data_IF_340427648016
#
_entry.id   IF_340427648016
#
_cell.length_a   1.000
_cell.length_b   1.000
_cell.length_c   1.000
_cell.angle_alpha   90.00
_cell.angle_beta   90.00
_cell.angle_gamma   90.00
#
_symmetry.space_group_name_H-M   'P 1'
#
loop_
_entity.id
_entity.type
_entity.pdbx_description
1 polymer ?
#
# COMPACT_ATOMS: atom_id res chain seq x y z
N UNK A 1 32.62 42.72 -7.94
CA UNK A 1 31.31 43.16 -7.23
C UNK A 1 30.42 42.50 -8.76
N UNK A 2 29.94 41.05 -8.35
CA UNK A 2 29.49 40.46 -7.56
C UNK A 2 28.24 39.65 -7.96
N UNK A 3 27.78 38.39 -8.12
CA UNK A 3 26.74 37.74 -8.24
C UNK A 3 26.45 37.16 -9.99
N UNK A 4 26.29 35.89 -10.20
CA UNK A 4 26.41 34.86 -10.12
C UNK A 4 24.50 34.36 -9.84
N UNK A 5 24.33 33.00 -10.65
CA UNK A 5 23.60 32.07 -10.54
C UNK A 5 21.66 32.57 -10.87
N UNK A 6 21.01 31.39 -11.40
CA UNK A 6 21.09 30.62 -12.07
C UNK A 6 20.05 29.70 -12.87
N UNK A 7 19.97 29.16 -13.64
CA UNK A 7 18.46 29.09 -14.57
C UNK A 7 17.55 28.11 -13.74
N UNK A 8 16.28 28.29 -14.06
CA UNK A 8 15.18 27.92 -13.77
C UNK A 8 14.17 27.66 -14.24
N UNK A 9 14.28 26.64 -15.19
CA UNK A 9 13.53 25.88 -15.92
C UNK A 9 12.50 25.00 -15.16
N UNK A 10 11.14 25.78 -15.05
CA UNK A 10 10.39 24.66 -14.49
C UNK A 10 9.82 23.92 -15.01
N UNK A 11 10.35 22.59 -15.31
CA UNK A 11 9.76 21.39 -15.91
C UNK A 11 9.29 20.86 -14.88
N UNK A 12 7.62 21.50 -14.44
CA UNK A 12 6.97 20.57 -13.71
C UNK A 12 6.98 19.10 -14.19
N UNK A 13 7.64 17.99 -14.27
CA UNK A 13 7.58 16.58 -14.15
C UNK A 13 6.80 15.93 -13.94
N UNK A 14 5.83 15.55 -15.31
CA UNK A 14 4.84 15.00 -14.79
C UNK A 14 4.82 13.61 -14.10
N UNK A 15 4.70 13.56 -13.32
CA UNK A 15 5.20 12.26 -12.20
C UNK A 15 4.09 11.31 -12.59
N UNK A 16 3.45 10.85 -13.80
CA UNK A 16 2.90 9.89 -13.69
C UNK A 16 2.06 8.71 -12.86
N UNK A 17 0.75 9.27 -12.24
CA UNK A 17 -0.09 8.67 -11.24
C UNK A 17 -0.21 7.25 -12.22
N UNK A 18 0.16 6.74 -12.11
CA UNK A 18 -0.56 4.86 -12.80
C UNK A 18 -0.80 4.48 -11.43
N UNK A 19 -2.25 4.85 -11.68
CA UNK A 19 -2.76 4.23 -10.64
C UNK A 19 -3.17 2.05 -11.20
N UNK A 20 -2.32 2.46 -10.15
CA UNK A 20 -2.07 0.62 -9.78
C UNK A 20 -3.73 0.03 -9.97
N UNK A 21 -4.10 -0.95 -11.25
CA UNK A 21 -5.71 -1.48 -11.15
C UNK A 21 -5.57 -1.90 -9.84
N UNK A 22 -5.93 -1.90 -8.91
CA UNK A 22 -7.04 -2.33 -7.85
C UNK A 22 -8.61 -2.90 -7.64
N UNK A 23 -9.20 -4.06 -8.05
CA UNK A 23 -10.50 -4.24 -7.96
C UNK A 23 -10.70 -4.01 -6.27
N UNK A 24 -11.88 -3.86 -6.61
CA UNK A 24 -12.27 -3.13 -5.38
C UNK A 24 -12.82 -4.93 -4.40
N UNK A 25 -12.91 -5.65 -5.22
CA UNK A 25 -13.52 -7.26 -4.42
C UNK A 25 -12.00 -7.66 -4.13
N UNK A 26 -11.05 -7.24 -4.32
CA UNK A 26 -9.68 -7.72 -3.55
C UNK A 26 -8.98 -7.06 -2.28
N UNK A 27 -9.96 -6.34 -1.29
CA UNK A 27 -9.69 -6.00 -0.58
C UNK A 27 -10.03 -7.18 1.08
N UNK A 28 -11.01 -7.46 0.96
CA UNK A 28 -11.50 -8.47 1.54
C UNK A 28 -9.91 -9.71 1.94
N UNK A 29 -10.33 -10.47 0.32
CA UNK A 29 -9.61 -11.24 0.21
C UNK A 29 -7.68 -10.99 0.55
N UNK A 30 -7.42 -9.25 0.10
CA UNK A 30 -6.49 -9.18 0.77
C UNK A 30 -6.15 -9.60 2.39
N UNK A 31 -6.91 -8.56 2.90
CA UNK A 31 -7.09 -8.72 4.58
C UNK A 31 -6.84 -9.47 5.55
N UNK A 32 -7.71 -10.84 4.52
CA UNK A 32 -7.39 -12.05 4.72
C UNK A 32 -6.04 -13.42 5.09
N UNK A 33 -5.46 -12.84 3.48
CA UNK A 33 -4.44 -13.39 3.08
C UNK A 33 -3.64 -12.70 4.40
N UNK A 34 -3.66 -11.21 4.82
CA UNK A 34 -2.52 -11.08 6.06
C UNK A 34 -2.78 -11.01 7.35
N UNK A 35 -4.41 -11.65 7.66
CA UNK A 35 -4.20 -12.36 8.88
C UNK A 35 -3.80 -13.93 9.12
N UNK A 36 -4.15 -14.49 7.84
CA UNK A 36 -3.28 -15.95 7.94
C UNK A 36 -2.08 -15.55 7.66
N UNK A 37 -1.03 -14.83 7.28
CA UNK A 37 0.31 -14.73 7.87
C UNK A 37 0.95 -13.91 8.57
N UNK A 38 -0.47 -13.30 8.97
CA UNK A 38 0.23 -12.49 10.65
C UNK A 38 0.31 -13.87 11.76
N UNK A 39 -0.31 -15.02 11.89
CA UNK A 39 -0.77 -15.83 12.58
C UNK A 39 0.28 -16.78 12.34
N UNK A 40 0.59 -16.79 11.30
CA UNK A 40 1.87 -17.49 10.64
C UNK A 40 3.07 -17.02 11.15
N UNK A 41 3.11 -15.80 11.86
CA UNK A 41 4.50 -14.78 12.09
C UNK A 41 4.97 -14.45 10.66
N UNK A 42 4.72 -14.68 9.64
CA UNK A 42 5.31 -14.53 8.37
C UNK A 42 4.79 -12.97 8.15
N UNK A 43 4.11 -12.07 9.06
CA UNK A 43 4.09 -10.50 8.75
C UNK A 43 3.90 -9.91 10.13
N UNK A 44 4.65 -8.90 10.89
CA UNK A 44 4.69 -8.35 11.61
C UNK A 44 4.55 -6.71 11.58
N UNK A 45 3.71 -6.05 11.87
CA UNK A 45 2.99 -5.01 11.79
C UNK A 45 3.21 -4.53 10.64
N UNK A 46 2.23 -5.31 9.95
CA UNK A 46 1.88 -5.21 8.10
C UNK A 46 3.22 -5.20 7.67
N UNK A 47 4.24 -5.05 8.36
CA UNK A 47 5.51 -5.23 7.25
C UNK A 47 5.90 -6.79 6.61
N UNK A 48 5.85 -7.25 5.63
CA UNK A 48 5.97 -8.13 5.66
C UNK A 48 7.87 -8.37 4.51
N UNK A 49 8.36 -8.75 5.32
CA UNK A 49 9.75 -9.43 4.72
C UNK A 49 9.78 -9.85 3.24
N UNK A 50 10.63 -9.77 2.23
CA UNK A 50 10.87 -9.91 1.19
C UNK A 50 9.71 -10.94 0.70
N UNK A 51 9.63 -11.94 1.56
CA UNK A 51 9.01 -12.79 0.76
C UNK A 51 7.19 -13.05 1.20
N UNK A 52 6.68 -12.09 1.99
CA UNK A 52 5.38 -12.05 2.37
C UNK A 52 4.79 -11.19 1.30
N UNK A 53 5.23 -10.77 0.10
CA UNK A 53 4.52 -9.81 -0.49
C UNK A 53 4.41 -11.15 -1.87
N UNK A 54 5.26 -11.72 -2.18
CA UNK A 54 5.11 -12.74 -2.60
C UNK A 54 4.47 -13.80 -2.38
N UNK A 55 4.11 -14.47 -1.06
CA UNK A 55 3.20 -15.08 -0.69
C UNK A 55 1.63 -14.42 -1.11
N UNK A 56 1.44 -13.19 -0.23
CA UNK A 56 0.70 -12.62 -0.63
C UNK A 56 -0.22 -12.63 -2.05
N UNK A 57 0.51 -12.66 -3.22
CA UNK A 57 0.31 -12.55 -4.41
C UNK A 57 -0.12 -14.17 -4.66
N UNK A 58 0.53 -15.21 -4.23
CA UNK A 58 -0.20 -16.74 -4.25
C UNK A 58 -1.22 -16.44 -3.87
N UNK A 59 -1.89 -16.29 -2.83
CA UNK A 59 -2.82 -16.64 -1.82
C UNK A 59 -3.98 -15.62 -2.55
N UNK A 60 -3.88 -14.73 -3.23
CA UNK A 60 -4.81 -13.81 -3.64
C UNK A 60 -5.24 -14.54 -5.08
N UNK A 61 -4.21 -15.07 -5.44
CA UNK A 61 -4.69 -15.54 -6.90
C UNK A 61 -4.94 -16.98 -6.62
N UNK A 62 -5.32 -17.54 -5.60
CA UNK A 62 -5.73 -18.69 -5.15
C UNK A 62 -7.06 -18.45 -5.03
N UNK A 63 -7.47 -17.48 -4.39
CA UNK A 63 -8.71 -17.04 -3.64
C UNK A 63 -9.76 -16.32 -4.86
N UNK A 64 -9.01 -15.49 -5.89
CA UNK A 64 -9.61 -14.57 -6.79
C UNK A 64 -8.30 -15.18 -7.66
N UNK A 65 -8.67 -16.17 -9.03
CA UNK A 65 -8.24 -16.43 -10.09
C UNK A 65 -8.00 -15.10 -10.83
N UNK A 66 -7.11 -15.12 -11.59
CA UNK A 66 -7.33 -14.45 -13.08
C UNK A 66 -7.09 -12.55 -12.15
N UNK A 67 -6.85 -12.73 -10.67
CA UNK A 67 -7.17 -10.96 -10.12
C UNK A 67 -5.51 -10.33 -10.88
N UNK A 68 -4.84 -10.73 -11.24
CA UNK A 68 -3.12 -10.05 -11.96
C UNK A 68 -3.12 -9.18 -11.20
N UNK A 69 -2.77 -9.32 -9.63
CA UNK A 69 -1.88 -8.79 -9.26
C UNK A 69 -0.49 -8.64 -8.65
N UNK A 70 0.40 -8.05 -8.91
CA UNK A 70 1.80 -7.92 -8.04
C UNK A 70 1.66 -7.60 -6.91
N UNK A 71 2.72 -8.79 -6.22
CA UNK A 71 3.29 -8.38 -4.93
C UNK A 71 3.78 -7.21 -4.57
N UNK A 72 4.67 -6.23 -5.70
CA UNK A 72 5.22 -4.81 -5.78
C UNK A 72 5.02 -4.52 -7.22
N UNK A 73 4.05 -3.62 -7.58
CA UNK A 73 4.01 -2.28 -6.90
C UNK A 73 2.55 -2.45 -6.23
N UNK A 74 1.47 -3.10 -6.68
CA UNK A 74 0.17 -3.65 -6.51
C UNK A 74 0.01 -3.76 -5.10
N UNK A 75 -0.11 -5.00 -4.25
CA UNK A 75 -0.82 -5.36 -2.79
C UNK A 75 0.44 -4.39 -2.04
N UNK A 76 2.08 -3.88 -2.22
CA UNK A 76 2.55 -3.21 -1.16
C UNK A 76 1.85 -1.71 -0.99
N UNK A 77 1.54 -1.19 -2.34
CA UNK A 77 0.74 0.06 -2.56
C UNK A 77 -0.51 0.08 -1.51
N UNK A 78 -1.01 -0.97 -1.75
CA UNK A 78 -2.54 -1.12 -1.43
C UNK A 78 -2.60 -1.04 0.30
N UNK A 79 -1.40 -1.89 0.80
CA UNK A 79 -1.28 -2.29 2.38
C UNK A 79 -0.81 -0.91 2.67
N UNK A 80 -0.16 0.00 2.54
CA UNK A 80 0.44 0.92 2.52
C UNK A 80 -0.85 2.13 2.33
N UNK A 81 -1.59 2.31 1.49
CA UNK A 81 -2.74 2.75 1.92
C UNK A 81 -3.96 2.27 2.88
N UNK A 82 -4.01 1.01 3.06
CA UNK A 82 -4.68 0.66 3.90
C UNK A 82 -4.38 0.89 5.57
N UNK A 83 -3.29 1.11 6.21
CA UNK A 83 -2.49 1.44 7.10
C UNK A 83 -2.58 3.32 7.05
N UNK A 84 -2.62 3.95 6.22
CA UNK A 84 -2.62 5.17 6.24
C UNK A 84 -4.03 5.98 6.71
N UNK A 85 -5.27 5.30 6.39
CA UNK A 85 -6.63 5.40 6.44
C UNK A 85 -6.99 4.30 7.90
N UNK A 86 -6.56 3.36 8.11
CA UNK A 86 -6.85 3.02 9.95
C UNK A 86 -5.98 4.33 10.71
N UNK A 87 -4.50 4.58 10.48
CA UNK A 87 -4.05 5.87 11.47
C UNK A 87 -4.82 7.05 11.05
N UNK A 88 -5.67 7.20 10.28
CA UNK A 88 -6.50 8.38 10.12
C UNK A 88 -7.61 8.49 10.77
N UNK A 89 -8.58 7.44 10.95
CA UNK A 89 -9.71 6.86 11.60
C UNK A 89 -9.29 6.97 13.24
N UNK A 90 -8.24 6.54 13.44
CA UNK A 90 -8.03 5.82 14.93
C UNK A 90 -7.24 7.27 15.75
N UNK A 91 -6.83 8.14 14.30
CA UNK A 91 -6.38 9.51 14.93
C UNK A 91 -7.69 10.90 15.44
N UNK A 92 -8.81 10.64 14.28
CA UNK A 92 -10.06 10.89 14.45
C UNK A 92 -10.42 10.44 16.15
N UNK A 93 -10.82 9.04 15.47
CA UNK A 93 -11.73 8.78 16.91
C UNK A 93 -10.54 9.34 18.20
N UNK A 94 -9.57 9.55 18.65
CA UNK A 94 -8.12 9.95 20.01
C UNK A 94 -8.43 10.98 19.57
N UNK A 95 -8.82 11.86 18.66
CA UNK A 95 -8.97 13.46 18.85
C UNK A 95 -9.97 14.12 19.44
N UNK A 96 -10.98 13.31 18.41
CA UNK A 96 -12.63 13.89 18.74
C UNK A 96 -13.14 12.95 20.14
N UNK A 97 -13.88 14.04 20.64
CA UNK A 97 -14.43 13.49 22.43
C UNK A 97 -15.67 12.23 21.77
N UNK A 98 -15.26 11.69 21.08
CA UNK A 98 -16.16 10.60 20.54
C UNK A 98 -15.87 9.02 21.10
N UNK A 99 -15.50 9.08 22.48
CA UNK A 99 -15.41 7.70 23.73
C UNK A 99 -16.87 7.98 24.39
#
# INVERSE_FOLDING_TARGET
>A
MGGKRHAGGDKDGATSKKYSFWPEKLDKPLVECILELVEKGLIVDGNSKNSGYAALEKMLEQKVPGCGVRGRPHIEGRIKKLKKNWQAITFMRNQSGWG
#
